data_IF_211597274353
#
_entry.id   IF_211597274353
#
_cell.length_a   1.000
_cell.length_b   1.000
_cell.length_c   1.000
_cell.angle_alpha   90.00
_cell.angle_beta   90.00
_cell.angle_gamma   90.00
#
_symmetry.space_group_name_H-M   'P 1'
#
loop_
_entity.id
_entity.type
_entity.pdbx_description
1 polymer ?
#
# COMPACT_ATOMS: atom_id res chain seq x y z
N UNK A 1 -10.82 9.01 -31.17
CA UNK A 1 -10.40 9.84 -30.05
C UNK A 1 -8.99 8.74 -29.95
N UNK A 2 -7.81 9.93 -30.06
CA UNK A 2 -6.67 9.17 -30.52
C UNK A 2 -6.00 8.55 -29.47
N UNK A 3 -5.41 7.01 -29.45
CA UNK A 3 -4.85 6.38 -28.79
C UNK A 3 -3.57 7.00 -28.46
N UNK A 4 -2.86 7.74 -28.83
CA UNK A 4 -1.67 8.73 -28.49
C UNK A 4 -1.99 9.73 -27.41
N UNK A 5 -3.58 10.20 -27.73
CA UNK A 5 -3.66 11.24 -26.13
C UNK A 5 -3.77 10.61 -25.54
N UNK A 6 -4.62 9.33 -25.15
CA UNK A 6 -4.87 8.72 -23.54
C UNK A 6 -3.52 8.08 -23.27
N UNK A 7 -2.42 7.41 -24.28
CA UNK A 7 -1.67 7.22 -23.53
C UNK A 7 -0.72 7.93 -23.17
N UNK A 8 -0.49 9.17 -24.02
CA UNK A 8 0.53 10.49 -23.29
C UNK A 8 -0.15 10.95 -21.96
N UNK A 9 -1.53 10.80 -21.57
CA UNK A 9 -2.01 11.85 -20.57
C UNK A 9 -1.69 11.15 -19.36
N UNK A 10 -1.68 9.29 -19.89
CA UNK A 10 -1.35 8.09 -18.83
C UNK A 10 0.50 8.04 -18.53
N UNK A 11 0.94 8.66 -19.10
CA UNK A 11 2.57 8.98 -19.23
C UNK A 11 2.91 10.67 -17.91
N UNK A 12 1.73 11.23 -18.72
CA UNK A 12 1.85 12.90 -18.21
C UNK A 12 1.41 12.33 -16.53
N UNK A 13 0.35 11.70 -15.95
CA UNK A 13 -0.71 11.43 -14.67
C UNK A 13 0.97 10.86 -13.81
N UNK A 14 1.36 9.53 -14.96
CA UNK A 14 2.67 8.76 -14.18
C UNK A 14 3.55 10.00 -13.46
N UNK A 15 4.22 10.40 -14.28
CA UNK A 15 4.92 11.64 -14.09
C UNK A 15 4.76 12.79 -13.18
N UNK A 16 3.83 13.35 -13.31
CA UNK A 16 3.25 14.53 -11.90
C UNK A 16 2.80 13.50 -10.68
N UNK A 17 2.04 12.25 -10.46
CA UNK A 17 2.27 11.31 -8.94
C UNK A 17 3.70 10.81 -8.80
N UNK A 18 4.32 10.78 -10.08
CA UNK A 18 5.91 10.30 -9.29
C UNK A 18 6.69 11.51 -8.89
N UNK A 19 6.90 12.64 -9.27
CA UNK A 19 7.15 13.66 -8.67
C UNK A 19 7.04 14.02 -7.11
N UNK A 20 5.48 14.27 -6.47
CA UNK A 20 4.56 14.03 -5.61
C UNK A 20 5.53 12.93 -5.06
N UNK A 21 5.54 11.62 -5.17
CA UNK A 21 5.82 10.59 -4.96
C UNK A 21 7.08 10.68 -4.33
N UNK A 22 8.20 10.83 -4.66
CA UNK A 22 9.48 11.34 -4.41
C UNK A 22 9.67 12.25 -3.36
N UNK A 23 9.23 13.13 -3.64
CA UNK A 23 8.57 14.19 -1.96
C UNK A 23 8.46 12.99 -0.61
N UNK A 24 7.17 12.24 -1.05
CA UNK A 24 6.63 10.70 -0.06
C UNK A 24 7.72 10.54 0.29
N UNK A 25 8.68 9.61 -1.01
CA UNK A 25 9.67 8.78 -0.65
C UNK A 25 10.92 9.70 0.76
N UNK A 26 11.02 10.79 0.40
CA UNK A 26 11.95 11.86 1.18
C UNK A 26 11.55 11.81 2.61
N UNK A 27 10.38 12.65 2.87
CA UNK A 27 9.69 13.09 4.43
C UNK A 27 9.16 10.84 4.96
N UNK A 28 8.90 10.09 4.56
CA UNK A 28 9.49 8.67 5.14
C UNK A 28 10.62 8.61 5.29
N UNK A 29 11.57 8.64 4.50
CA UNK A 29 13.37 8.08 4.80
C UNK A 29 13.48 9.50 6.00
N UNK A 30 13.13 10.47 5.47
CA UNK A 30 13.54 11.44 6.88
C UNK A 30 13.05 11.10 8.55
N UNK A 31 11.44 10.57 8.34
CA UNK A 31 11.29 10.37 9.69
C UNK A 31 11.42 9.26 10.19
N UNK A 32 11.96 8.32 9.05
CA UNK A 32 12.85 6.70 9.90
C UNK A 32 14.67 7.01 10.17
N UNK A 33 14.94 8.28 9.39
CA UNK A 33 16.56 8.58 9.69
C UNK A 33 16.25 9.39 11.47
N UNK A 34 15.58 10.30 11.34
CA UNK A 34 15.37 10.97 12.47
C UNK A 34 14.94 10.22 13.92
N UNK A 35 14.49 8.67 13.61
CA UNK A 35 14.47 7.89 14.41
C UNK A 35 15.22 7.10 15.07
N UNK A 36 16.04 7.33 13.99
CA UNK A 36 17.38 6.31 14.42
C UNK A 36 18.16 6.61 14.58
N UNK A 37 18.53 8.05 15.35
CA UNK A 37 19.57 8.71 16.50
C UNK A 37 20.88 8.68 15.82
N UNK A 38 21.14 8.84 14.11
CA UNK A 38 21.80 8.67 13.43
C UNK A 38 22.57 9.73 13.02
N UNK A 39 23.91 10.46 13.27
CA UNK A 39 24.00 12.16 12.98
C UNK A 39 24.84 11.97 11.52
N UNK A 40 25.07 10.89 10.52
CA UNK A 40 25.02 10.98 9.90
C UNK A 40 24.54 9.88 8.05
N UNK A 41 24.07 10.51 7.22
CA UNK A 41 23.74 9.90 5.98
C UNK A 41 24.98 8.67 5.64
N UNK A 42 24.42 8.07 6.15
CA UNK A 42 25.51 6.39 5.98
C UNK A 42 25.05 5.95 4.43
N UNK A 43 25.40 4.97 3.82
CA UNK A 43 25.00 3.99 2.89
C UNK A 43 23.84 3.52 3.02
N UNK A 44 23.39 2.92 3.96
CA UNK A 44 22.04 2.58 5.05
C UNK A 44 21.18 3.74 4.77
N UNK A 45 21.12 4.61 4.93
CA UNK A 45 20.16 5.49 4.89
C UNK A 45 19.25 5.76 3.31
N UNK A 46 20.70 5.81 2.20
CA UNK A 46 20.51 5.94 0.65
C UNK A 46 19.99 4.61 0.09
N UNK A 47 20.09 3.58 0.82
CA UNK A 47 20.01 2.30 0.66
C UNK A 47 18.18 2.12 0.92
N UNK A 48 18.06 2.49 2.29
CA UNK A 48 16.62 3.00 2.79
C UNK A 48 15.51 3.93 1.63
N UNK A 49 16.49 4.89 1.08
CA UNK A 49 15.50 5.96 0.17
C UNK A 49 14.80 5.09 -0.97
N UNK A 50 16.20 4.39 -1.57
CA UNK A 50 15.95 3.56 -2.41
C UNK A 50 14.49 2.94 -2.10
N UNK A 51 14.52 2.43 -1.60
CA UNK A 51 13.89 0.81 -0.83
C UNK A 51 12.50 1.45 -1.02
N UNK A 52 11.93 2.60 -0.45
CA UNK A 52 10.79 3.36 -0.02
C UNK A 52 10.64 4.54 -1.60
N UNK A 53 11.92 4.58 -2.68
CA UNK A 53 10.99 5.49 -3.97
C UNK A 53 10.33 4.28 -4.51
N UNK A 54 11.41 2.70 -4.94
CA UNK A 54 10.60 1.81 -5.67
C UNK A 54 9.09 1.30 -5.16
N UNK A 55 8.86 1.70 -3.11
CA UNK A 55 7.77 1.27 -2.88
C UNK A 55 6.45 1.66 -3.83
N UNK A 56 6.90 3.49 -3.67
CA UNK A 56 6.15 4.46 -4.09
C UNK A 56 5.91 4.44 -5.68
N UNK A 57 6.87 4.72 -6.22
CA UNK A 57 6.67 4.09 -7.69
C UNK A 57 5.76 2.86 -8.38
N UNK A 58 6.00 1.90 -7.43
CA UNK A 58 5.10 1.00 -7.62
C UNK A 58 3.46 1.03 -7.43
N UNK A 59 3.26 2.01 -6.29
CA UNK A 59 2.02 2.82 -5.91
C UNK A 59 1.21 3.54 -6.76
N UNK A 60 2.33 4.27 -7.08
CA UNK A 60 1.52 5.21 -8.54
C UNK A 60 1.36 4.57 -9.72
N UNK A 61 2.26 3.31 -10.29
CA UNK A 61 1.78 2.77 -10.98
C UNK A 61 0.79 1.75 -11.24
N UNK A 62 0.74 1.15 -10.25
CA UNK A 62 -0.97 0.94 -9.99
C UNK A 62 -2.16 1.54 -9.72
N UNK A 63 -1.66 2.87 -8.96
CA UNK A 63 -3.08 4.22 -9.10
C UNK A 63 -3.59 4.57 -10.37
N UNK A 64 -2.22 4.84 -11.17
CA UNK A 64 -2.64 5.37 -12.68
C UNK A 64 -3.46 4.14 -13.90
N UNK A 65 -2.98 3.13 -13.68
CA UNK A 65 -3.46 1.93 -14.21
C UNK A 65 -4.68 1.44 -13.52
N UNK A 66 -5.19 1.56 -12.63
CA UNK A 66 -6.74 1.63 -11.95
C UNK A 66 -7.31 3.21 -12.44
N UNK A 67 -7.17 4.11 -12.40
CA UNK A 67 -7.23 5.09 -12.75
C UNK A 67 -7.84 5.17 -14.40
N UNK A 68 -7.03 4.41 -15.15
CA UNK A 68 -7.54 4.13 -16.65
C UNK A 68 -8.21 2.97 -16.68
N UNK A 69 -7.82 1.82 -15.89
CA UNK A 69 -9.25 1.12 -16.12
C UNK A 69 -10.60 1.53 -15.62
N UNK A 70 -10.73 2.47 -14.65
CA UNK A 70 -12.12 2.94 -14.54
C UNK A 70 -12.71 3.79 -15.30
N UNK A 71 -11.50 4.89 -16.24
CA UNK A 71 -11.91 5.38 -17.28
C UNK A 71 -12.40 4.59 -18.46
N UNK A 72 -11.60 3.07 -19.39
CA UNK A 72 -12.56 2.90 -19.93
C UNK A 72 -13.33 1.92 -19.78
N UNK A 73 -13.81 1.21 -18.39
CA UNK A 73 -15.14 0.78 -18.05
C UNK A 73 -16.12 1.99 -18.21
N UNK A 74 -15.86 2.87 -18.06
CA UNK A 74 -17.14 4.06 -17.96
C UNK A 74 -17.22 4.54 -19.45
N UNK A 75 -16.29 4.75 -20.30
CA UNK A 75 -16.21 4.78 -21.72
C UNK A 75 -17.22 2.98 -22.35
N UNK A 76 -16.88 1.98 -21.76
CA UNK A 76 -17.26 0.50 -22.34
C UNK A 76 -18.84 1.03 -21.77
N UNK A 77 -19.44 1.46 -20.76
CA UNK A 77 -20.35 1.64 -20.73
C UNK A 77 -21.62 2.65 -21.45
N UNK A 78 -20.50 3.78 -21.97
CA UNK A 78 -21.73 4.77 -23.02
C UNK A 78 -20.98 4.15 -24.17
N UNK A 79 -21.04 3.39 -24.60
CA UNK A 79 -20.85 3.53 -26.16
C UNK A 79 -22.58 2.50 -26.42
N UNK A 80 -23.38 3.83 -26.79
CA UNK A 80 -25.04 3.66 -27.46
C UNK A 80 -25.06 3.53 -29.20
N UNK A 81 -23.77 3.69 -29.73
CA UNK A 81 -23.61 3.83 -31.16
C UNK A 81 -22.85 2.90 -31.68
N UNK A 82 -22.72 1.46 -32.41
CA UNK A 82 -21.43 0.52 -33.26
C UNK A 82 -20.84 1.14 -33.45
N UNK A 83 -19.87 2.30 -33.70
CA UNK A 83 -18.94 2.55 -34.12
C UNK A 83 -17.91 2.94 -33.73
N UNK A 84 -18.29 2.90 -32.12
CA UNK A 84 -17.07 3.19 -30.67
C UNK A 84 -16.31 1.89 -30.42
N UNK A 85 -15.49 1.34 -31.61
CA UNK A 85 -15.16 0.04 -31.22
C UNK A 85 -13.19 0.89 -30.55
N UNK A 86 -13.29 0.75 -29.35
CA UNK A 86 -12.01 1.32 -28.54
C UNK A 86 -10.58 0.41 -28.38
N UNK A 87 -9.95 1.28 -30.07
CA UNK A 87 -8.95 0.53 -30.69
C UNK A 87 -7.98 0.52 -29.23
N UNK A 88 -8.04 -0.65 -28.45
CA UNK A 88 -7.56 -1.00 -26.84
C UNK A 88 -6.01 -0.73 -27.44
N UNK A 89 -5.23 -1.66 -28.20
CA UNK A 89 -4.42 -1.96 -28.53
C UNK A 89 -2.94 -1.88 -27.61
N UNK A 90 -2.66 -0.46 -28.47
CA UNK A 90 -1.32 0.18 -28.22
C UNK A 90 -1.68 0.60 -26.37
N UNK A 91 -2.40 1.21 -25.70
CA UNK A 91 -3.16 0.99 -24.74
C UNK A 91 -2.66 -0.09 -23.34
N UNK A 92 -3.49 -1.03 -24.02
CA UNK A 92 -3.00 -2.41 -23.36
C UNK A 92 -1.50 -2.96 -23.02
N UNK A 93 -0.84 -2.36 -23.95
CA UNK A 93 0.94 -2.95 -23.84
C UNK A 93 1.11 -2.01 -22.56
N UNK A 94 1.27 -0.79 -22.45
CA UNK A 94 1.40 -0.17 -21.90
C UNK A 94 0.85 -0.02 -20.45
N UNK A 95 -0.52 -0.49 -20.21
CA UNK A 95 -0.82 -1.35 -18.94
C UNK A 95 -0.06 -2.47 -18.41
N UNK A 96 -0.13 -2.95 -19.49
CA UNK A 96 0.79 -4.56 -19.57
C UNK A 96 2.49 -4.70 -18.42
N UNK A 97 3.09 -3.83 -19.20
CA UNK A 97 3.96 -2.97 -18.79
C UNK A 97 4.16 -2.72 -17.34
N UNK A 98 3.15 -1.79 -17.04
CA UNK A 98 2.85 -0.76 -15.82
C UNK A 98 2.28 -1.62 -14.85
N UNK A 99 1.96 -2.84 -14.68
CA UNK A 99 1.57 -4.12 -13.86
C UNK A 99 2.42 -4.56 -13.61
N UNK A 100 3.39 -5.14 -14.26
CA UNK A 100 4.68 -6.01 -14.21
C UNK A 100 5.46 -5.68 -13.35
N UNK A 101 5.61 -4.02 -13.94
CA UNK A 101 6.71 -3.54 -13.40
C UNK A 101 6.40 -2.95 -11.84
N UNK A 102 5.14 -2.52 -11.50
CA UNK A 102 4.87 -2.37 -10.43
C UNK A 102 4.23 -3.68 -9.53
N UNK A 103 4.03 -4.92 -9.89
CA UNK A 103 4.08 -5.79 -9.44
C UNK A 103 5.51 -6.48 -8.83
N UNK A 104 6.62 -6.39 -9.51
CA UNK A 104 7.96 -6.55 -9.05
C UNK A 104 8.55 -5.32 -7.65
N UNK A 105 7.74 -4.28 -7.87
CA UNK A 105 8.41 -3.14 -6.94
C UNK A 105 7.79 -3.48 -5.49
N UNK A 106 6.67 -3.82 -6.34
CA UNK A 106 5.77 -3.99 -4.48
C UNK A 106 6.24 -5.34 -3.94
N UNK A 107 6.89 -6.36 -5.00
CA UNK A 107 6.77 -7.11 -3.77
C UNK A 107 8.39 -7.11 -3.14
N UNK A 108 9.37 -6.40 -3.76
CA UNK A 108 10.51 -5.63 -3.20
C UNK A 108 10.22 -4.73 -1.69
N UNK A 109 8.95 -4.07 -2.69
CA UNK A 109 8.54 -3.18 -0.40
C UNK A 109 7.58 -4.15 0.27
N UNK A 110 7.26 -4.73 -0.04
CA UNK A 110 6.72 -6.26 1.20
C UNK A 110 7.47 -6.61 1.28
N UNK A 111 8.76 -7.14 1.36
CA UNK A 111 9.74 -8.22 1.63
C UNK A 111 10.82 -6.82 2.30
N UNK A 112 10.61 -5.63 2.23
CA UNK A 112 11.03 -4.86 2.61
C UNK A 112 10.49 -4.51 4.43
N UNK A 113 9.21 -4.24 4.20
CA UNK A 113 8.28 -3.90 5.18
C UNK A 113 8.41 -5.83 6.04
N UNK A 114 8.42 -6.34 5.18
CA UNK A 114 8.62 -7.71 6.38
C UNK A 114 9.32 -8.13 6.90
N UNK A 115 10.65 -7.87 6.54
CA UNK A 115 12.58 -7.53 6.87
C UNK A 115 12.18 -6.29 8.34
N UNK A 116 12.07 -5.28 7.80
CA UNK A 116 11.52 -3.81 8.90
C UNK A 116 10.93 -4.40 10.45
N UNK A 117 9.87 -5.41 9.71
CA UNK A 117 8.65 -5.58 10.97
C UNK A 117 9.35 -7.18 11.75
N UNK A 118 10.03 -7.97 11.03
CA UNK A 118 10.55 -8.69 11.97
C UNK A 118 12.43 -8.59 12.50
N UNK A 119 12.38 -7.07 12.59
CA UNK A 119 14.01 -6.38 13.30
C UNK A 119 13.14 -5.83 14.01
N UNK A 120 12.11 -5.64 14.78
CA UNK A 120 11.52 -4.87 15.81
C UNK A 120 11.69 -5.93 17.18
N UNK A 121 12.57 -5.56 18.21
CA UNK A 121 12.88 -6.00 19.20
C UNK A 121 12.29 -5.41 20.15
N UNK A 122 11.18 -5.59 21.05
CA UNK A 122 10.15 -4.94 22.11
C UNK A 122 10.58 -6.01 23.28
N UNK A 123 11.11 -3.99 23.75
CA UNK A 123 11.43 -4.43 25.52
C UNK A 123 10.91 -3.67 26.42
N UNK A 124 10.62 -4.72 27.39
CA UNK A 124 9.11 -4.42 28.38
C UNK A 124 10.00 -3.89 29.38
N UNK A 125 9.47 -2.29 29.75
CA UNK A 125 9.89 -1.48 30.97
C UNK A 125 9.12 -1.83 31.94
N UNK A 126 9.45 -2.48 33.24
CA UNK A 126 8.68 -2.65 34.44
C UNK A 126 8.76 -1.53 35.13
N UNK A 127 8.57 -0.57 35.49
CA UNK A 127 8.54 0.77 36.40
C UNK A 127 8.19 0.57 37.84
N UNK A 128 7.66 -0.72 38.26
CA UNK A 128 7.17 -0.47 39.76
C UNK A 128 8.32 -1.27 40.72
N UNK A 129 8.54 -0.31 41.62
CA UNK A 129 10.05 -0.79 42.50
C UNK A 129 9.02 -1.91 43.76
N UNK A 130 10.02 -2.62 43.93
CA UNK A 130 10.50 -3.64 45.47
C UNK A 130 9.99 -2.95 46.20
N UNK A 131 9.00 -3.21 47.05
CA UNK A 131 8.54 -2.66 47.93
C UNK A 131 9.21 -3.13 49.24
N UNK A 132 10.23 -3.88 49.01
CA UNK A 132 11.52 -4.21 49.89
C UNK A 132 12.64 -3.59 49.60
N UNK A 133 12.67 -3.28 48.27
CA UNK A 133 14.08 -2.95 48.02
C UNK A 133 14.87 -3.89 47.33
N UNK A 134 14.40 -5.29 47.93
CA UNK A 134 14.96 -6.09 46.94
C UNK A 134 14.54 -6.55 45.74
N UNK A 135 15.17 -7.13 44.70
CA UNK A 135 14.70 -6.88 43.57
C UNK A 135 14.27 -8.48 43.40
N UNK A 136 14.56 -9.38 44.24
CA UNK A 136 14.32 -10.41 44.32
C UNK A 136 12.82 -11.06 44.64
N UNK A 137 12.13 -10.02 45.47
CA UNK A 137 10.58 -9.88 45.76
C UNK A 137 9.63 -9.83 44.50
N UNK A 138 10.40 -9.72 43.49
CA UNK A 138 9.47 -9.07 42.70
C UNK A 138 8.49 -10.77 42.03
N UNK A 139 7.42 -10.57 41.88
CA UNK A 139 6.87 -11.42 41.22
C UNK A 139 7.09 -11.79 40.11
N UNK A 140 7.08 -12.98 39.38
CA UNK A 140 7.21 -13.71 37.81
C UNK A 140 6.11 -13.39 37.19
N UNK A 141 4.60 -13.53 38.24
CA UNK A 141 3.39 -12.87 37.44
C UNK A 141 2.99 -11.59 36.83
N UNK A 142 4.03 -10.63 36.88
CA UNK A 142 3.74 -9.27 36.53
C UNK A 142 4.23 -9.27 35.21
N UNK A 143 5.39 -10.02 35.26
CA UNK A 143 6.09 -10.14 33.85
C UNK A 143 4.78 -11.12 32.70
N UNK A 144 4.66 -12.28 33.01
CA UNK A 144 3.38 -13.26 32.76
C UNK A 144 2.27 -12.43 32.60
N UNK A 145 1.54 -11.30 32.77
CA UNK A 145 0.87 -10.11 32.80
C UNK A 145 1.18 -9.35 31.77
N UNK A 146 1.96 -9.22 31.90
CA UNK A 146 2.95 -8.20 30.53
C UNK A 146 2.68 -8.72 29.08
N UNK A 147 2.80 -10.06 29.42
CA UNK A 147 3.32 -11.13 27.90
C UNK A 147 1.90 -10.89 27.82
N UNK A 148 0.78 -11.58 28.45
CA UNK A 148 -0.80 -11.89 28.09
C UNK A 148 -0.72 -10.83 27.47
N UNK A 149 -0.64 -9.35 28.13
CA UNK A 149 -1.48 -8.25 27.24
C UNK A 149 -0.63 -7.91 25.83
N UNK A 150 0.42 -8.43 25.88
CA UNK A 150 1.10 -8.21 24.48
C UNK A 150 0.65 -9.20 23.35
N UNK A 151 0.67 -10.11 23.94
CA UNK A 151 0.03 -10.90 22.79
C UNK A 151 -1.39 -10.78 21.99
N UNK A 152 -2.36 -10.69 23.20
CA UNK A 152 -3.28 -9.91 23.07
C UNK A 152 -3.19 -8.48 22.38
N UNK A 153 -2.64 -7.74 22.49
CA UNK A 153 -2.50 -6.40 21.40
C UNK A 153 -2.15 -6.89 19.95
N UNK A 154 -0.92 -8.01 19.99
CA UNK A 154 -0.60 -8.52 18.60
C UNK A 154 -1.64 -9.40 17.47
N UNK A 155 -2.79 -9.78 18.29
CA UNK A 155 -3.84 -10.09 17.97
C UNK A 155 -4.44 -9.56 17.21
N UNK A 156 -5.10 -7.99 17.96
CA UNK A 156 -5.71 -7.10 17.64
C UNK A 156 -6.02 -6.76 16.52
N UNK A 157 -6.85 -6.84 15.39
CA UNK A 157 -7.09 -6.54 13.99
C UNK A 157 -7.51 -4.99 14.50
N UNK A 158 -6.78 -3.90 13.37
CA UNK A 158 -7.43 -2.46 13.37
C UNK A 158 -8.51 -2.92 12.50
N UNK A 159 -8.71 -3.45 11.73
CA UNK A 159 -10.18 -3.90 10.51
C UNK A 159 -10.96 -4.31 11.08
N UNK A 160 -11.92 -3.55 10.90
CA UNK A 160 -13.10 -4.81 11.33
C UNK A 160 -14.15 -5.55 10.09
N UNK A 161 -13.78 -6.57 10.28
CA UNK A 161 -14.17 -7.23 9.12
C UNK A 161 -15.13 -7.78 8.35
N UNK A 162 -16.28 -7.86 9.47
CA UNK A 162 -17.36 -7.67 9.06
C UNK A 162 -18.02 -6.53 8.42
N UNK A 163 -17.82 -5.06 9.07
CA UNK A 163 -17.78 -4.10 8.51
C UNK A 163 -17.50 -3.99 7.26
N UNK A 164 -16.49 -4.75 6.63
CA UNK A 164 -15.47 -4.29 5.21
C UNK A 164 -16.49 -5.52 4.40
N UNK A 165 -16.88 -6.76 4.83
CA UNK A 165 -17.65 -7.94 3.75
C UNK A 165 -18.91 -6.72 3.59
N UNK A 166 -19.74 -6.42 4.63
CA UNK A 166 -20.78 -6.28 4.30
C UNK A 166 -20.45 -5.04 3.53
N UNK A 167 -19.70 -4.05 3.03
CA UNK A 167 -19.40 -2.70 2.13
C UNK A 167 -19.30 -3.31 1.28
N UNK A 168 -18.12 -4.18 0.99
CA UNK A 168 -18.05 -5.04 -0.24
C UNK A 168 -19.57 -6.07 -1.01
N UNK A 169 -20.54 -6.63 -0.25
CA UNK A 169 -21.49 -6.93 -0.68
C UNK A 169 -22.46 -5.70 -0.68
N UNK A 170 -22.16 -4.80 -0.12
CA UNK A 170 -23.23 -4.00 -0.68
C UNK A 170 -22.90 -3.19 -1.99
N UNK A 171 -21.97 -3.21 -2.27
CA UNK A 171 -21.27 -2.42 -3.40
C UNK A 171 -21.37 -3.41 -4.33
N UNK A 172 -20.80 -4.92 -4.79
CA UNK A 172 -21.26 -5.39 -4.90
C UNK A 172 -22.85 -6.10 -5.98
N UNK A 173 -23.95 -6.19 -4.92
CA UNK A 173 -24.71 -6.90 -4.29
C UNK A 173 -25.80 -5.58 -4.98
N UNK A 174 -25.96 -4.68 -4.03
CA UNK A 174 -26.80 -3.61 -3.64
C UNK A 174 -26.59 -2.75 -4.93
N UNK A 175 -25.43 -2.04 -5.15
CA UNK A 175 -24.96 -1.45 -6.53
C UNK A 175 -25.33 -1.67 -7.69
N UNK A 176 -24.99 -3.01 -7.61
CA UNK A 176 -25.61 -4.03 -8.90
C UNK A 176 -24.51 -4.45 -9.54
N UNK A 177 -22.87 -4.02 -9.18
CA UNK A 177 -21.29 -3.72 -9.93
C UNK A 177 -21.15 -5.28 -10.39
N UNK A 178 -21.52 -6.37 -9.44
CA UNK A 178 -21.31 -7.50 -10.00
C UNK A 178 -21.87 -8.40 -11.25
N UNK A 179 -22.03 -7.76 -12.06
CA UNK A 179 -22.90 -7.59 -13.85
C UNK A 179 -22.23 -6.13 -14.80
N UNK A 180 -21.02 -5.22 -13.89
CA UNK A 180 -21.06 -4.56 -15.10
C UNK A 180 -20.47 -4.22 -15.67
N UNK A 181 -19.55 -5.61 -15.88
CA UNK A 181 -18.49 -5.28 -17.17
C UNK A 181 -19.40 -6.76 -17.91
N UNK A 182 -20.49 -6.94 -18.23
CA UNK A 182 -21.30 -8.35 -18.76
C UNK A 182 -21.87 -6.91 -20.14
N UNK A 183 -21.54 -6.95 -21.58
CA UNK A 183 -22.16 -6.47 -22.05
C UNK A 183 -23.74 -6.37 -22.15
N UNK A 184 -24.68 -5.20 -22.61
CA UNK A 184 -26.19 -5.12 -22.07
C UNK A 184 -26.69 -6.54 -23.38
N UNK A 185 -27.35 -7.42 -23.23
CA UNK A 185 -28.05 -7.57 -24.18
C UNK A 185 -29.12 -6.65 -24.81
N UNK A 186 -29.53 -6.82 -25.64
CA UNK A 186 -30.40 -5.53 -26.64
C UNK A 186 -31.59 -6.41 -26.11
#
# INVERSE_FOLDING_TARGET
MDIEIQRRNALISFGALSGAGIILAFLRTWKWFSRSGRDIIDLATIGKFILHLCGIIGTVLLLVTAGVSIYCLIIFKSQYNDEFQTNISGLQDLLRIFIIVAFVLKTIDIIHLIIRQSRIEIFFMDWERSKTGNPNTVSIWRTYFAANELNELQTFRRINVPFQLFFVLLLLKGINLENIACAQSA
#
